data_IF_544991932063
#
_entry.id   IF_544991932063
#
_cell.length_a   1.000
_cell.length_b   1.000
_cell.length_c   1.000
_cell.angle_alpha   90.00
_cell.angle_beta   90.00
_cell.angle_gamma   90.00
#
_symmetry.space_group_name_H-M   'P 1'
#
loop_
_entity.id
_entity.type
_entity.pdbx_description
1 polymer ?
#
# COMPACT_ATOMS: atom_id res chain seq x y z
N UNK A 1 -8.59 9.06 -20.93
CA UNK A 1 -7.81 7.96 -21.58
C UNK A 1 -7.05 6.78 -20.46
N UNK A 2 -7.55 5.73 -20.10
CA UNK A 2 -7.13 4.80 -19.14
C UNK A 2 -5.70 4.73 -19.02
N UNK A 3 -4.60 4.82 -18.59
CA UNK A 3 -3.70 4.54 -18.78
C UNK A 3 -2.86 3.64 -17.56
N UNK A 4 -4.07 3.54 -16.60
CA UNK A 4 -3.60 2.86 -15.39
C UNK A 4 -4.50 2.26 -14.43
N UNK A 5 -4.74 0.47 -14.13
CA UNK A 5 -5.93 0.37 -13.48
C UNK A 5 -5.62 -0.85 -12.56
N UNK A 6 -5.89 -0.57 -11.38
CA UNK A 6 -5.64 -0.97 -10.06
C UNK A 6 -6.31 -1.77 -9.51
N UNK A 7 -6.70 -3.55 -9.50
CA UNK A 7 -7.63 -4.13 -8.54
C UNK A 7 -7.06 -4.18 -7.25
N UNK A 8 -7.98 -3.66 -6.14
CA UNK A 8 -7.62 -4.20 -4.93
C UNK A 8 -9.28 -5.21 -4.51
N UNK A 9 -8.67 -5.79 -3.68
CA UNK A 9 -9.24 -6.88 -3.04
C UNK A 9 -9.71 -6.71 -1.74
N UNK A 10 -10.89 -7.14 -1.17
CA UNK A 10 -11.40 -6.18 -0.26
C UNK A 10 -11.18 -7.12 1.46
N UNK A 11 -10.40 -6.88 1.68
CA UNK A 11 -9.82 -7.30 2.99
C UNK A 11 -10.70 -6.43 4.19
N UNK A 12 -11.61 -7.45 5.11
CA UNK A 12 -12.28 -6.85 6.24
C UNK A 12 -11.20 -6.54 7.39
N UNK A 13 -11.08 -5.61 8.06
CA UNK A 13 -10.60 -5.53 9.30
C UNK A 13 -11.60 -5.43 10.74
N UNK A 14 -11.14 -5.97 11.84
CA UNK A 14 -11.64 -6.40 12.59
C UNK A 14 -12.54 -5.07 13.41
N UNK A 15 -11.67 -3.84 13.35
CA UNK A 15 -12.79 -2.83 13.57
C UNK A 15 -13.49 -1.74 12.77
N UNK A 16 -13.59 -2.62 11.73
CA UNK A 16 -14.48 -1.72 10.56
C UNK A 16 -15.99 -1.47 10.45
N UNK A 17 -17.11 -0.96 10.35
CA UNK A 17 -18.18 -1.29 10.17
C UNK A 17 -18.59 -2.54 9.35
N UNK A 18 -17.57 -2.55 8.26
CA UNK A 18 -17.78 -3.28 7.40
C UNK A 18 -17.77 -4.72 7.61
N UNK A 19 -16.82 -5.23 8.34
CA UNK A 19 -16.62 -6.44 9.46
C UNK A 19 -17.98 -7.04 9.92
N UNK A 20 -18.86 -6.18 10.81
CA UNK A 20 -19.65 -6.24 11.15
C UNK A 20 -21.09 -6.16 10.40
N UNK A 21 -21.30 -6.27 9.27
CA UNK A 21 -22.21 -6.21 8.02
C UNK A 21 -22.31 -7.39 7.03
N UNK A 22 -21.11 -7.77 7.52
CA UNK A 22 -20.41 -8.99 5.86
C UNK A 22 -21.20 -10.42 5.86
N UNK A 23 -22.02 -10.48 7.24
CA UNK A 23 -22.68 -12.08 6.87
C UNK A 23 -23.88 -11.78 6.23
N UNK A 24 -24.27 -10.99 5.52
CA UNK A 24 -25.36 -10.70 4.40
C UNK A 24 -25.24 -10.96 3.02
N UNK A 25 -23.93 -11.43 2.48
CA UNK A 25 -23.30 -11.03 1.28
C UNK A 25 -23.39 -12.09 0.15
N UNK A 26 -24.32 -11.40 -1.20
CA UNK A 26 -24.32 -12.47 -1.98
C UNK A 26 -22.87 -12.97 -2.47
N UNK A 27 -22.69 -14.14 -2.59
CA UNK A 27 -21.31 -14.50 -3.53
C UNK A 27 -21.09 -13.72 -4.79
N UNK A 28 -19.89 -12.61 -5.06
CA UNK A 28 -19.84 -12.08 -6.03
C UNK A 28 -18.91 -13.44 -7.12
N UNK A 29 -19.78 -13.21 -8.41
CA UNK A 29 -19.13 -14.04 -9.30
C UNK A 29 -17.45 -13.61 -9.97
N UNK A 30 -16.68 -14.41 -9.22
CA UNK A 30 -14.87 -13.90 -9.23
C UNK A 30 -14.43 -14.14 -10.55
N UNK A 31 -14.87 -15.30 -11.31
CA UNK A 31 -14.66 -15.16 -12.40
C UNK A 31 -14.77 -14.71 -13.41
N UNK A 32 -16.36 -14.10 -13.53
CA UNK A 32 -17.16 -12.76 -14.37
C UNK A 32 -16.36 -11.81 -13.96
N UNK A 33 -15.97 -11.69 -13.03
CA UNK A 33 -14.67 -9.91 -12.77
C UNK A 33 -13.47 -10.38 -13.47
N UNK A 34 -12.69 -11.62 -13.11
CA UNK A 34 -11.59 -11.81 -14.30
C UNK A 34 -11.42 -11.74 -15.26
N UNK A 35 -12.64 -12.39 -15.83
CA UNK A 35 -13.07 -12.32 -17.40
C UNK A 35 -12.80 -10.96 -18.15
N UNK A 36 -13.89 -9.52 -17.26
CA UNK A 36 -13.86 -8.65 -17.58
C UNK A 36 -12.85 -7.70 -17.63
N UNK A 37 -11.91 -8.06 -16.50
CA UNK A 37 -10.65 -7.47 -16.17
C UNK A 37 -9.64 -7.68 -17.20
N UNK A 38 -9.59 -9.05 -16.94
CA UNK A 38 -8.51 -9.50 -18.62
C UNK A 38 -9.28 -8.60 -19.95
N UNK A 39 -10.36 -8.97 -20.47
CA UNK A 39 -10.95 -8.07 -21.56
C UNK A 39 -10.44 -6.70 -21.77
N UNK A 40 -10.27 -5.49 -20.43
CA UNK A 40 -10.00 -4.26 -20.54
C UNK A 40 -8.46 -4.14 -20.71
N UNK A 41 -7.77 -4.99 -19.81
CA UNK A 41 -6.39 -5.18 -19.81
C UNK A 41 -6.01 -5.07 -21.37
N UNK A 42 -6.34 -6.31 -21.80
CA UNK A 42 -6.00 -6.55 -23.37
C UNK A 42 -6.27 -5.27 -24.72
N UNK A 43 -7.66 -5.17 -23.84
CA UNK A 43 -8.25 -4.19 -25.02
C UNK A 43 -6.92 -2.99 -24.66
N UNK A 44 -6.39 -2.35 -23.59
CA UNK A 44 -6.10 -1.39 -23.60
C UNK A 44 -4.73 -1.64 -23.44
N UNK A 45 -4.21 -2.51 -23.84
CA UNK A 45 -2.70 -2.85 -24.15
C UNK A 45 -1.86 -2.78 -22.78
N UNK A 46 -2.69 -3.27 -21.21
CA UNK A 46 -1.82 -3.32 -20.30
C UNK A 46 -0.95 -4.36 -19.78
N UNK A 47 0.01 -4.12 -19.09
CA UNK A 47 0.56 -5.21 -18.61
C UNK A 47 0.86 -5.14 -16.81
N UNK A 48 0.56 -6.09 -16.23
CA UNK A 48 0.52 -5.85 -15.03
C UNK A 48 2.05 -5.58 -14.56
N UNK A 49 2.61 -4.49 -13.47
CA UNK A 49 3.30 -3.92 -13.28
C UNK A 49 3.86 -4.51 -11.46
N UNK A 50 3.09 -4.35 -10.99
CA UNK A 50 2.73 -4.64 -9.17
C UNK A 50 2.13 -6.00 -8.89
N UNK A 51 2.08 -6.59 -7.98
CA UNK A 51 1.13 -7.81 -7.13
C UNK A 51 1.49 -7.81 -5.66
N UNK A 52 0.62 -7.27 -5.35
CA UNK A 52 0.58 -7.75 -3.28
C UNK A 52 -0.21 -8.38 -2.78
N UNK A 53 -0.14 -9.25 -1.76
CA UNK A 53 -1.38 -9.99 -1.28
C UNK A 53 -1.51 -9.42 0.23
N UNK A 54 -2.80 -8.95 0.89
CA UNK A 54 -3.41 -8.66 2.12
C UNK A 54 -3.56 -9.59 2.82
N UNK A 55 -3.43 -9.83 3.99
CA UNK A 55 -4.10 -10.27 4.99
C UNK A 55 -5.67 -10.10 5.46
N UNK A 56 -5.96 -10.90 5.69
CA UNK A 56 -7.38 -11.21 5.91
C UNK A 56 -8.42 -10.90 4.65
N UNK A 57 -8.12 -11.23 3.75
CA UNK A 57 -8.80 -11.08 1.98
C UNK A 57 -10.39 -11.85 2.54
N UNK A 58 -11.16 -11.49 1.64
CA UNK A 58 -12.27 -12.34 1.89
C UNK A 58 -12.53 -13.75 1.01
N UNK A 59 -11.77 -13.40 -0.09
CA UNK A 59 -11.52 -14.16 -1.17
C UNK A 59 -9.97 -14.42 -1.34
N UNK A 60 -9.80 -15.58 -2.27
CA UNK A 60 -8.43 -15.34 -2.94
C UNK A 60 -8.39 -14.65 -3.81
N UNK A 61 -7.15 -13.83 -3.52
CA UNK A 61 -6.86 -13.10 -4.35
C UNK A 61 -5.59 -12.37 -4.21
N UNK A 62 -5.34 -11.55 -5.52
CA UNK A 62 -4.15 -10.22 -5.35
C UNK A 62 -4.99 -9.01 -5.75
N UNK A 63 -3.84 -7.90 -4.76
CA UNK A 63 -3.97 -6.71 -5.60
C UNK A 63 -2.82 -6.66 -6.86
N UNK A 64 -3.99 -6.06 -7.61
CA UNK A 64 -2.20 -6.16 -8.94
C UNK A 64 -2.88 -5.08 -9.91
N UNK A 65 -1.23 -4.45 -10.23
CA UNK A 65 -1.71 -3.18 -10.78
C UNK A 65 -1.32 -3.19 -12.06
N UNK A 66 -1.90 -2.82 -12.98
CA UNK A 66 -2.13 -2.60 -14.80
C UNK A 66 -1.83 -1.94 -14.88
N UNK A 67 -0.83 -1.52 -15.88
CA UNK A 67 -0.43 -0.21 -16.94
C UNK A 67 0.12 -0.20 -18.20
N UNK A 68 0.25 0.67 -18.91
CA UNK A 68 0.69 0.93 -20.24
C UNK A 68 1.79 1.23 -19.79
N UNK A 69 2.69 0.81 -20.53
CA UNK A 69 4.44 0.56 -20.67
C UNK A 69 5.15 2.66 -20.71
N UNK A 70 5.41 2.58 -19.93
CA UNK A 70 5.99 3.67 -19.64
C UNK A 70 5.14 4.72 -18.72
N UNK A 71 4.02 3.93 -18.20
CA UNK A 71 2.92 4.64 -17.35
C UNK A 71 2.66 3.95 -15.80
N UNK A 72 3.73 3.15 -15.96
CA UNK A 72 3.70 2.53 -14.18
C UNK A 72 3.73 3.67 -12.97
N UNK A 73 2.92 3.22 -11.68
CA UNK A 73 3.34 4.28 -10.77
C UNK A 73 4.28 3.89 -9.96
N UNK A 74 5.03 5.22 -10.17
CA UNK A 74 6.53 4.96 -9.32
C UNK A 74 6.08 5.01 -7.94
N UNK A 75 4.99 5.66 -7.61
CA UNK A 75 4.86 5.04 -5.99
C UNK A 75 4.27 3.51 -5.39
N UNK A 76 4.12 3.16 -6.58
CA UNK A 76 2.96 1.71 -6.08
C UNK A 76 4.16 0.59 -6.20
N UNK A 77 5.36 0.59 -7.18
CA UNK A 77 6.28 0.13 -6.79
C UNK A 77 7.16 0.26 -5.87
N UNK A 78 7.45 1.62 -5.44
CA UNK A 78 8.42 1.99 -4.14
C UNK A 78 7.39 1.78 -3.35
N UNK A 79 5.99 1.54 -2.84
CA UNK A 79 5.61 0.95 -1.82
C UNK A 79 5.62 -0.38 -1.98
N UNK A 80 5.91 -1.25 -2.67
CA UNK A 80 6.32 -2.93 -2.73
C UNK A 80 7.90 -3.33 -2.30
N UNK A 81 8.42 -2.21 -3.27
CA UNK A 81 9.88 -3.27 -3.52
C UNK A 81 10.33 -2.01 -2.14
N UNK A 82 10.04 -1.06 -1.38
CA UNK A 82 10.82 -0.42 -0.30
C UNK A 82 11.83 0.02 -0.48
N UNK A 83 12.50 0.68 -1.50
CA UNK A 83 13.81 0.91 -2.30
C UNK A 83 14.06 2.17 -1.52
N UNK A 84 13.24 3.11 -1.31
CA UNK A 84 13.04 4.82 -1.00
C UNK A 84 12.72 4.87 0.18
N UNK A 85 13.27 6.54 0.64
CA UNK A 85 12.51 6.80 1.91
C UNK A 85 11.52 7.40 1.73
N UNK A 86 10.33 7.07 2.82
CA UNK A 86 9.03 7.22 2.45
C UNK A 86 8.73 8.46 3.74
N UNK A 87 8.69 9.69 4.16
CA UNK A 87 8.13 9.69 4.81
C UNK A 87 6.22 10.41 5.10
N UNK A 88 5.99 9.95 6.01
CA UNK A 88 4.42 9.61 6.13
C UNK A 88 3.60 10.60 6.86
N UNK A 89 2.64 11.02 6.47
CA UNK A 89 1.55 12.64 7.26
C UNK A 89 0.83 11.78 7.70
N UNK A 90 -0.06 12.17 8.90
CA UNK A 90 -1.29 11.85 9.30
C UNK A 90 -1.33 10.48 10.03
N UNK A 91 -2.66 10.79 10.36
CA UNK A 91 -2.53 9.17 11.73
C UNK A 91 -2.82 7.97 10.82
N UNK A 92 -1.66 6.98 11.64
CA UNK A 92 -1.60 5.91 11.03
C UNK A 92 -1.03 5.63 9.68
N UNK A 93 -0.10 6.64 9.38
CA UNK A 93 1.17 6.45 8.26
C UNK A 93 2.51 6.13 8.90
N UNK A 94 2.84 4.82 8.12
CA UNK A 94 4.41 4.47 7.99
C UNK A 94 5.17 5.29 7.26
N UNK A 95 6.46 6.54 8.27
CA UNK A 95 7.52 6.27 7.57
C UNK A 95 8.76 5.38 7.51
N UNK A 96 9.54 5.60 6.36
CA UNK A 96 10.49 3.99 6.44
C UNK A 96 11.50 4.60 5.80
N UNK A 97 12.70 4.41 6.25
CA UNK A 97 14.36 4.73 6.02
C UNK A 97 14.56 3.94 5.70
N UNK A 98 15.13 3.25 3.97
CA UNK A 98 16.38 2.37 4.01
C UNK A 98 17.89 2.70 4.27
N UNK A 99 18.22 2.03 5.18
CA UNK A 99 19.65 2.01 5.89
C UNK A 99 20.44 1.36 5.32
N UNK A 100 21.38 1.41 4.15
CA UNK A 100 22.48 0.59 3.87
C UNK A 100 23.68 0.14 4.76
N UNK A 101 23.79 -1.08 4.92
CA UNK A 101 24.27 -1.24 6.01
C UNK A 101 25.82 -1.78 5.27
N UNK A 102 27.26 -1.39 5.96
CA UNK A 102 28.91 -1.73 4.96
C UNK A 102 28.67 -3.30 5.18
N UNK A 103 27.91 -4.05 5.00
CA UNK A 103 27.83 -5.26 5.32
C UNK A 103 26.99 -6.07 3.72
N UNK A 104 26.55 -5.01 3.46
CA UNK A 104 25.67 -5.13 2.02
C UNK A 104 24.20 -5.42 2.31
N UNK A 105 23.71 -5.66 3.65
CA UNK A 105 22.39 -5.69 4.05
C UNK A 105 21.75 -4.46 4.45
N UNK A 106 20.89 -4.31 3.68
CA UNK A 106 20.25 -2.88 3.81
C UNK A 106 18.73 -3.79 4.85
N UNK A 107 18.76 -2.31 5.64
CA UNK A 107 17.76 -2.64 6.58
C UNK A 107 16.63 -1.44 6.66
N UNK A 108 14.99 -1.76 7.02
CA UNK A 108 14.19 -0.62 6.88
C UNK A 108 14.02 -0.49 8.39
N UNK A 109 14.31 0.97 8.90
CA UNK A 109 13.67 1.47 9.97
C UNK A 109 12.35 1.97 9.93
N UNK A 110 11.14 1.66 10.52
CA UNK A 110 9.74 1.69 10.35
C UNK A 110 9.56 3.09 11.60
N UNK A 111 8.80 4.17 11.35
CA UNK A 111 8.30 4.95 12.18
C UNK A 111 6.66 4.90 11.83
N UNK A 112 6.11 4.74 13.28
CA UNK A 112 4.67 4.46 12.89
C UNK A 112 3.92 6.00 13.60
N UNK A 113 3.03 6.35 13.02
CA UNK A 113 1.93 7.25 13.85
C UNK A 113 1.31 6.49 14.59
N UNK A 114 0.24 7.20 15.31
CA UNK A 114 -0.71 6.74 16.25
C UNK A 114 -2.09 6.27 15.57
N UNK A 115 -2.91 5.42 15.17
CA UNK A 115 -3.97 5.36 14.27
C UNK A 115 -5.19 5.98 14.91
N UNK A 116 -5.35 6.43 16.07
CA UNK A 116 -6.13 7.41 16.79
C UNK A 116 -5.82 8.74 16.60
N UNK A 117 -6.65 9.93 15.71
CA UNK A 117 -6.73 10.99 15.08
C UNK A 117 -6.56 12.10 16.28
N UNK A 118 -7.12 11.83 17.66
CA UNK A 118 -7.39 12.99 18.54
C UNK A 118 -5.56 12.19 19.28
N UNK A 119 -5.29 11.00 19.39
CA UNK A 119 -3.86 11.11 19.73
C UNK A 119 -2.41 11.59 18.94
N UNK A 120 -3.04 11.44 17.24
CA UNK A 120 -2.05 11.99 16.57
C UNK A 120 -1.97 13.58 16.51
N UNK A 121 -3.34 14.19 16.49
CA UNK A 121 -2.87 15.72 17.16
C UNK A 121 -2.01 16.20 18.19
N UNK A 122 -2.55 15.50 19.40
CA UNK A 122 -1.68 15.64 20.66
C UNK A 122 -0.50 15.88 20.71
N UNK A 123 -0.07 14.43 19.82
CA UNK A 123 1.33 14.28 19.55
C UNK A 123 2.22 15.08 18.62
N UNK A 124 1.73 16.02 17.86
CA UNK A 124 2.10 16.32 16.58
C UNK A 124 3.47 16.82 16.60
N UNK A 125 3.70 17.68 17.04
CA UNK A 125 5.09 18.35 17.54
C UNK A 125 6.56 17.53 17.79
N UNK A 126 6.08 16.66 18.78
CA UNK A 126 6.63 15.13 19.03
C UNK A 126 7.14 14.05 18.12
N UNK A 127 6.26 14.02 16.93
CA UNK A 127 6.38 13.25 16.66
C UNK A 127 6.86 14.15 14.81
N UNK A 128 7.02 15.33 14.59
CA UNK A 128 7.63 15.58 13.87
C UNK A 128 9.23 15.57 13.95
N UNK A 129 9.65 15.99 15.38
CA UNK A 129 10.83 16.50 16.01
C UNK A 129 11.15 14.82 15.81
N UNK A 130 11.01 13.29 16.24
CA UNK A 130 11.33 11.71 16.13
C UNK A 130 11.64 11.97 15.05
N UNK A 131 10.34 12.22 13.67
CA UNK A 131 11.20 11.64 12.09
C UNK A 131 11.89 12.61 11.78
N UNK A 132 12.23 14.02 12.08
CA UNK A 132 13.10 14.72 11.86
C UNK A 132 14.70 13.96 11.94
N UNK A 133 14.46 13.93 13.41
CA UNK A 133 15.58 13.43 13.79
C UNK A 133 16.06 11.63 12.89
N UNK A 134 15.34 10.78 12.81
CA UNK A 134 15.53 9.31 12.23
C UNK A 134 15.41 10.34 11.08
N UNK A 135 15.36 10.68 10.24
CA UNK A 135 15.00 11.51 8.85
C UNK A 135 17.04 11.67 8.70
N UNK A 136 17.44 12.49 9.69
CA UNK A 136 19.41 13.19 9.65
C UNK A 136 19.97 12.28 9.77
N UNK A 137 19.56 10.99 10.64
CA UNK A 137 20.89 10.00 10.45
C UNK A 137 21.42 8.96 9.64
N UNK A 138 20.45 9.30 8.41
CA UNK A 138 20.80 8.57 6.94
C UNK A 138 22.24 9.35 6.42
N UNK A 139 22.34 10.81 6.92
CA UNK A 139 23.89 11.37 6.27
C UNK A 139 24.84 10.91 6.84
N UNK A 140 24.96 10.04 7.87
CA UNK A 140 26.53 9.85 8.32
C UNK A 140 26.85 8.60 7.64
#
# INVERSE_FOLDING_TARGET
MLNNLTIHCLAFKRASKLFKESQERNSIDRALIEKHIQKIVEEKTMKPYYMYRQKNIIEWGENIGYSKEGRESIFNIEMIEENQNTMALGGGGISKIVIEERNGIDYIERYVNPKDPALYIKELDKRCKEKIEMFKKEKI
#
